data_IF_235412163699
#
_entry.id   IF_235412163699
#
_cell.length_a   1.000
_cell.length_b   1.000
_cell.length_c   1.000
_cell.angle_alpha   90.00
_cell.angle_beta   90.00
_cell.angle_gamma   90.00
#
_symmetry.space_group_name_H-M   'P 1'
#
loop_
_entity.id
_entity.type
_entity.pdbx_description
1 polymer ?
#
# COMPACT_ATOMS: atom_id res chain seq x y z
N UNK A 1 11.48 21.25 58.46
CA UNK A 1 11.58 21.15 60.13
C UNK A 1 12.99 22.05 60.18
N UNK A 2 12.54 23.34 60.60
CA UNK A 2 13.81 24.07 61.43
C UNK A 2 13.64 24.02 62.64
N UNK A 3 14.92 24.30 63.26
CA UNK A 3 14.05 24.22 64.91
C UNK A 3 15.28 22.98 65.57
N UNK A 4 16.51 23.44 66.12
CA UNK A 4 17.23 22.67 66.70
C UNK A 4 18.78 22.79 66.86
N UNK A 5 19.28 23.96 67.42
CA UNK A 5 20.68 24.04 68.00
C UNK A 5 20.62 25.38 68.57
N UNK A 6 20.18 26.13 69.38
CA UNK A 6 20.32 27.47 70.30
C UNK A 6 19.92 27.78 71.72
N UNK A 7 20.88 26.48 72.00
CA UNK A 7 20.82 26.66 74.06
C UNK A 7 22.03 26.46 74.13
N UNK A 8 22.81 26.96 75.24
CA UNK A 8 23.93 26.45 76.40
C UNK A 8 24.70 27.65 75.36
N UNK A 9 24.81 28.82 76.01
CA UNK A 9 25.81 28.73 77.00
C UNK A 9 25.49 30.89 77.69
N UNK A 10 24.87 30.72 78.21
CA UNK A 10 24.44 31.70 79.46
C UNK A 10 23.93 32.12 80.98
N UNK A 11 24.41 31.14 81.70
CA UNK A 11 24.38 31.00 82.72
C UNK A 11 25.60 31.19 83.92
N UNK A 12 25.78 31.66 84.41
CA UNK A 12 26.84 31.47 85.64
C UNK A 12 27.43 32.85 86.10
N UNK A 13 26.36 33.50 86.77
CA UNK A 13 26.49 33.93 88.64
C UNK A 13 27.52 34.65 88.81
N UNK A 14 27.11 35.99 89.19
CA UNK A 14 27.37 36.75 90.56
C UNK A 14 28.40 36.12 91.60
N UNK A 15 28.50 36.27 92.44
CA UNK A 15 29.50 37.01 94.09
C UNK A 15 29.11 36.33 94.90
N UNK A 16 30.19 36.01 95.46
CA UNK A 16 30.08 36.70 96.92
C UNK A 16 31.38 37.68 96.91
N UNK A 17 31.11 38.28 97.19
CA UNK A 17 32.30 39.61 97.89
C UNK A 17 32.45 38.92 99.62
N UNK A 18 33.56 38.35 99.76
CA UNK A 18 33.14 38.08 101.76
C UNK A 18 34.57 39.09 102.13
N UNK A 19 34.19 39.79 103.28
CA UNK A 19 35.13 41.23 104.15
C UNK A 19 35.17 40.39 105.32
N UNK A 20 36.24 40.93 106.27
CA UNK A 20 36.39 41.05 107.38
C UNK A 20 37.21 39.71 107.85
N UNK A 21 38.17 39.87 109.37
CA UNK A 21 38.15 41.32 110.23
C UNK A 21 39.82 42.12 110.00
N UNK A 22 39.67 42.99 110.75
CA UNK A 22 41.33 43.31 111.00
C UNK A 22 41.66 43.12 112.44
N UNK A 23 42.27 43.47 112.48
CA UNK A 23 43.57 43.73 113.63
C UNK A 23 45.67 43.64 113.68
N UNK A 24 45.97 45.24 113.90
CA UNK A 24 47.40 44.92 114.13
C UNK A 24 48.54 45.82 113.51
N UNK A 25 48.25 47.03 113.84
CA UNK A 25 49.39 48.00 114.14
C UNK A 25 50.51 48.44 112.80
N UNK A 26 50.93 49.66 112.90
CA UNK A 26 51.85 50.38 111.84
C UNK A 26 52.63 49.76 111.72
N UNK A 27 53.49 49.30 110.77
CA UNK A 27 55.04 49.36 110.35
C UNK A 27 55.43 50.08 109.02
N UNK A 28 56.05 50.90 109.50
CA UNK A 28 56.60 51.99 108.70
C UNK A 28 56.89 51.31 107.16
N UNK A 29 56.85 51.92 106.44
CA UNK A 29 58.12 51.68 104.86
C UNK A 29 59.14 51.46 105.19
N UNK A 30 59.31 50.35 105.90
CA UNK A 30 60.68 49.67 106.07
C UNK A 30 60.97 49.49 104.67
N UNK A 31 61.71 50.48 103.76
CA UNK A 31 62.84 50.67 102.70
C UNK A 31 63.58 49.99 103.42
N UNK A 32 63.91 48.75 103.60
CA UNK A 32 65.03 47.81 103.73
C UNK A 32 65.72 48.21 102.59
N UNK A 33 66.76 49.41 103.02
CA UNK A 33 68.24 49.35 102.70
C UNK A 33 68.82 48.24 102.35
N UNK A 34 68.40 48.26 100.96
CA UNK A 34 69.33 46.14 100.47
C UNK A 34 70.33 46.99 100.13
N UNK A 35 71.22 46.83 100.51
CA UNK A 35 72.66 47.26 99.91
C UNK A 35 72.80 47.45 98.43
N UNK A 36 73.35 48.25 97.80
CA UNK A 36 73.44 48.93 96.22
C UNK A 36 73.57 47.46 95.46
N UNK A 37 74.22 46.56 96.12
CA UNK A 37 74.60 45.30 95.38
C UNK A 37 73.44 44.51 95.81
N UNK A 38 72.54 44.32 96.85
CA UNK A 38 71.32 42.97 96.17
C UNK A 38 70.41 43.36 96.02
N UNK A 39 69.87 44.73 95.26
CA UNK A 39 69.32 45.18 94.47
C UNK A 39 69.69 45.16 93.60
N UNK A 40 70.63 45.19 93.04
CA UNK A 40 71.06 44.78 91.62
C UNK A 40 70.73 43.30 91.18
N UNK A 41 71.39 42.77 92.34
CA UNK A 41 71.34 41.02 92.05
C UNK A 41 69.78 40.46 91.82
N UNK A 42 68.76 41.17 92.95
CA UNK A 42 67.51 40.78 92.44
C UNK A 42 66.80 41.33 91.47
N UNK A 43 67.46 42.43 91.30
CA UNK A 43 67.09 43.17 89.56
C UNK A 43 67.17 41.87 88.41
N UNK A 44 68.41 41.46 88.62
CA UNK A 44 69.12 41.03 87.44
C UNK A 44 68.64 39.61 87.35
N UNK A 45 68.61 39.05 88.73
CA UNK A 45 67.34 37.73 88.56
C UNK A 45 66.02 38.01 87.98
N UNK A 46 65.37 38.88 88.26
CA UNK A 46 64.01 39.28 88.27
C UNK A 46 63.82 39.55 86.74
N UNK A 47 64.74 39.95 85.95
CA UNK A 47 64.98 40.15 84.23
C UNK A 47 65.47 39.54 83.84
N UNK A 48 66.27 38.20 84.14
CA UNK A 48 66.49 36.91 84.04
C UNK A 48 65.36 36.07 83.88
N UNK A 49 64.49 36.08 84.70
CA UNK A 49 63.54 34.99 85.17
C UNK A 49 62.33 35.70 84.12
N UNK A 50 62.06 37.48 84.35
CA UNK A 50 61.19 37.83 83.08
C UNK A 50 61.49 37.55 81.54
N UNK A 51 62.78 37.51 81.29
CA UNK A 51 63.65 36.85 79.96
C UNK A 51 63.07 35.32 79.53
N UNK A 52 63.45 34.56 80.67
CA UNK A 52 62.98 33.07 80.07
C UNK A 52 61.37 32.45 79.91
N UNK A 53 60.65 33.33 81.05
CA UNK A 53 59.23 33.64 80.79
C UNK A 53 58.75 33.85 79.65
N UNK A 54 59.64 34.69 79.11
CA UNK A 54 59.12 35.09 77.82
C UNK A 54 59.19 34.21 76.52
N UNK A 55 60.67 33.64 76.52
CA UNK A 55 61.03 33.27 75.63
C UNK A 55 60.59 31.61 75.75
N UNK A 56 60.42 31.06 77.22
CA UNK A 56 59.03 29.94 77.29
C UNK A 56 57.93 29.65 76.72
N UNK A 57 57.51 31.57 76.34
CA UNK A 57 56.21 31.79 76.04
C UNK A 57 56.28 31.51 74.52
N UNK A 58 57.33 32.10 73.77
CA UNK A 58 57.71 32.18 72.48
C UNK A 58 57.63 30.67 71.95
N UNK A 59 58.62 29.77 72.53
CA UNK A 59 58.61 28.60 72.61
C UNK A 59 57.63 27.91 72.24
N UNK A 60 56.37 27.71 72.95
CA UNK A 60 55.35 27.23 73.30
C UNK A 60 54.41 27.48 72.81
N UNK A 61 54.33 28.82 72.32
CA UNK A 61 53.69 29.57 71.19
C UNK A 61 54.19 29.07 69.87
N UNK A 62 55.00 28.54 69.34
CA UNK A 62 55.74 28.06 68.16
C UNK A 62 55.33 26.51 67.85
N UNK A 63 55.64 25.65 69.14
CA UNK A 63 55.32 24.05 69.45
C UNK A 63 53.75 23.87 69.01
N UNK A 64 53.02 25.08 69.71
CA UNK A 64 51.51 24.75 69.19
C UNK A 64 50.70 25.18 68.14
N UNK A 65 51.66 26.54 67.70
CA UNK A 65 51.10 27.04 66.12
C UNK A 65 51.70 25.53 64.87
N UNK A 66 53.12 24.79 65.42
CA UNK A 66 53.19 24.18 64.16
C UNK A 66 52.37 22.67 64.62
N UNK A 67 51.95 22.61 65.52
CA UNK A 67 50.92 21.47 65.91
C UNK A 67 50.08 21.82 65.56
N UNK A 68 49.13 22.76 65.24
CA UNK A 68 48.13 23.25 64.70
C UNK A 68 48.44 23.30 63.28
N UNK A 69 49.37 23.83 62.35
CA UNK A 69 49.40 23.98 60.96
C UNK A 69 49.75 22.15 60.78
N UNK A 70 50.34 21.54 61.29
CA UNK A 70 50.82 20.37 61.28
C UNK A 70 49.55 19.18 61.07
N UNK A 71 48.33 19.53 62.01
CA UNK A 71 47.02 19.39 61.77
C UNK A 71 46.14 19.70 60.83
N UNK A 72 46.42 21.26 60.30
CA UNK A 72 45.69 21.95 59.16
C UNK A 72 46.14 20.67 57.99
N UNK A 73 47.83 20.77 57.88
CA UNK A 73 48.02 20.23 56.41
C UNK A 73 47.70 19.06 56.24
N UNK A 74 48.05 18.05 57.60
CA UNK A 74 47.17 16.80 57.23
C UNK A 74 45.97 16.62 56.41
N UNK A 75 44.87 17.29 57.58
CA UNK A 75 43.74 17.55 56.98
C UNK A 75 43.25 17.91 55.80
N UNK A 76 44.02 19.33 55.16
CA UNK A 76 43.70 19.56 53.63
C UNK A 76 44.52 18.31 52.46
N UNK A 77 45.23 18.20 52.91
CA UNK A 77 45.91 16.73 52.59
C UNK A 77 44.93 15.26 51.92
N UNK A 78 44.67 15.07 53.10
CA UNK A 78 43.04 14.23 53.05
C UNK A 78 42.25 14.95 52.33
N UNK A 79 41.75 16.17 52.58
CA UNK A 79 40.45 16.99 51.79
C UNK A 79 40.91 16.88 50.16
N UNK A 80 42.36 17.04 49.95
CA UNK A 80 42.88 16.98 47.97
C UNK A 80 42.52 15.53 47.79
N UNK A 81 43.18 14.98 48.55
CA UNK A 81 43.67 13.14 48.13
C UNK A 81 41.88 12.17 47.93
N UNK A 82 40.71 12.78 49.16
CA UNK A 82 39.11 12.81 49.01
C UNK A 82 38.59 13.50 47.68
N UNK A 83 38.31 14.81 47.68
CA UNK A 83 38.29 15.20 46.16
C UNK A 83 38.85 14.53 45.06
N UNK A 84 39.96 14.68 44.84
CA UNK A 84 40.88 14.22 43.43
C UNK A 84 40.17 12.30 43.58
N UNK A 85 40.27 11.67 44.32
CA UNK A 85 39.67 10.10 44.22
C UNK A 85 37.98 10.16 44.06
N UNK A 86 37.22 11.39 44.23
CA UNK A 86 35.53 12.05 43.87
C UNK A 86 35.44 12.17 42.44
N UNK A 87 36.65 12.51 41.59
CA UNK A 87 36.58 13.20 40.83
C UNK A 87 36.62 12.43 39.37
N UNK A 88 37.98 10.99 40.19
CA UNK A 88 38.26 9.67 39.31
C UNK A 88 37.13 9.11 39.30
N UNK A 89 36.78 8.60 40.20
CA UNK A 89 35.31 8.06 40.49
C UNK A 89 33.98 8.53 39.24
N UNK A 90 33.23 9.79 38.93
CA UNK A 90 32.81 10.55 38.57
C UNK A 90 33.29 10.63 36.86
N UNK A 91 34.52 10.91 36.85
CA UNK A 91 34.92 10.43 35.71
C UNK A 91 34.92 8.85 35.21
N UNK A 92 35.16 7.83 36.03
CA UNK A 92 34.94 6.92 35.40
C UNK A 92 33.43 6.32 35.67
N UNK A 93 32.35 7.14 36.15
CA UNK A 93 31.18 6.55 35.80
C UNK A 93 30.70 7.59 34.30
N UNK A 94 30.98 8.30 34.43
CA UNK A 94 30.96 9.34 33.44
C UNK A 94 31.53 8.49 31.80
N UNK A 95 32.53 8.12 31.76
CA UNK A 95 32.97 7.07 30.79
C UNK A 95 32.44 6.11 30.63
N UNK A 96 31.94 4.98 31.67
CA UNK A 96 31.02 3.96 31.24
C UNK A 96 29.77 4.61 30.79
N UNK A 97 28.94 5.60 31.06
CA UNK A 97 27.99 5.69 30.43
C UNK A 97 27.66 6.25 29.14
N UNK A 98 29.15 7.29 28.78
CA UNK A 98 29.39 7.25 27.45
C UNK A 98 29.33 6.19 26.69
N UNK A 99 30.23 5.23 26.81
CA UNK A 99 30.42 3.77 26.29
C UNK A 99 28.78 2.73 25.82
N UNK A 100 28.22 3.21 27.42
CA UNK A 100 26.77 2.58 26.96
C UNK A 100 25.90 3.31 26.38
N UNK A 101 25.65 5.04 26.42
CA UNK A 101 24.75 5.83 25.61
C UNK A 101 25.47 5.72 24.11
N UNK A 102 26.33 5.52 24.12
CA UNK A 102 26.87 5.22 22.60
C UNK A 102 26.80 3.84 21.53
N UNK A 103 26.65 3.34 22.86
CA UNK A 103 26.14 2.04 22.22
C UNK A 103 24.57 1.87 21.75
N UNK A 104 24.00 1.90 22.54
CA UNK A 104 22.66 2.36 22.62
C UNK A 104 22.11 3.49 21.54
N UNK A 105 22.88 4.24 21.27
CA UNK A 105 22.14 5.27 20.32
C UNK A 105 22.92 4.60 19.10
N UNK A 106 23.54 3.95 18.53
CA UNK A 106 24.00 3.29 17.94
C UNK A 106 23.17 2.07 17.35
N UNK A 107 22.38 1.52 18.27
CA UNK A 107 21.64 0.40 18.01
C UNK A 107 20.05 1.12 17.73
N UNK A 108 19.42 2.19 18.46
CA UNK A 108 18.65 2.74 18.12
C UNK A 108 18.54 2.70 16.46
N UNK A 109 19.93 3.61 16.37
CA UNK A 109 19.50 4.18 14.88
C UNK A 109 19.82 2.89 14.00
N UNK A 110 20.57 2.09 14.19
CA UNK A 110 21.07 0.56 13.49
C UNK A 110 19.34 0.22 13.40
N UNK A 111 18.19 -0.11 14.23
CA UNK A 111 17.05 -0.63 14.28
C UNK A 111 16.18 0.28 13.53
N UNK A 112 15.88 1.13 13.82
CA UNK A 112 15.12 2.89 13.15
C UNK A 112 15.30 2.13 11.61
N UNK A 113 16.66 2.07 10.98
CA UNK A 113 16.86 2.20 9.68
C UNK A 113 16.51 0.84 9.07
N UNK A 114 16.62 -0.18 9.37
CA UNK A 114 16.27 -1.77 9.50
C UNK A 114 14.63 -1.85 9.68
N UNK A 115 14.27 -1.18 10.08
CA UNK A 115 12.25 -0.97 10.36
C UNK A 115 12.28 -0.33 9.02
N UNK A 116 12.76 0.94 8.47
CA UNK A 116 12.21 2.11 7.56
C UNK A 116 12.76 1.36 6.35
N UNK A 117 13.78 0.32 6.08
CA UNK A 117 14.24 -0.36 4.91
C UNK A 117 12.82 -1.39 4.87
N UNK A 118 12.87 -2.04 6.06
CA UNK A 118 11.99 -3.01 5.53
C UNK A 118 10.63 -2.70 5.25
N UNK A 119 9.63 -1.98 5.81
CA UNK A 119 8.99 -1.01 5.84
C UNK A 119 8.82 -0.65 4.29
N UNK A 120 9.39 0.32 3.83
CA UNK A 120 9.70 0.81 2.33
C UNK A 120 9.60 -0.55 1.69
N UNK A 121 10.63 -1.84 1.20
CA UNK A 121 10.79 -2.44 0.88
C UNK A 121 8.93 -3.11 0.82
N UNK A 122 8.41 -3.85 1.96
CA UNK A 122 6.74 -3.73 1.87
C UNK A 122 5.88 -2.93 1.09
N UNK A 123 6.29 -1.90 1.56
CA UNK A 123 5.49 -0.83 1.05
C UNK A 123 5.50 -0.89 -0.83
N UNK A 124 6.93 -0.74 -1.46
CA UNK A 124 7.16 -0.85 -2.57
C UNK A 124 6.49 -2.27 -3.37
N UNK A 125 6.82 -3.55 -2.63
CA UNK A 125 6.72 -4.77 -3.51
C UNK A 125 4.80 -5.06 -3.47
N UNK A 126 4.24 -4.28 -2.70
CA UNK A 126 2.58 -4.20 -2.38
C UNK A 126 2.36 -3.48 -3.51
N UNK A 127 2.82 -2.29 -3.91
CA UNK A 127 2.74 -1.35 -5.39
C UNK A 127 3.11 -1.69 -6.55
N UNK A 128 4.31 -2.57 -6.42
CA UNK A 128 4.73 -3.15 -7.60
C UNK A 128 3.70 -4.48 -8.10
N UNK A 129 3.70 -5.14 -6.94
CA UNK A 129 2.12 -6.44 -7.54
C UNK A 129 1.54 -5.94 -7.95
N UNK A 130 0.23 -4.73 -7.08
CA UNK A 130 -0.95 -4.04 -7.68
C UNK A 130 -0.60 -3.45 -9.18
N UNK A 131 0.38 -2.82 -9.36
CA UNK A 131 0.23 -1.77 -10.85
C UNK A 131 0.78 -3.10 -11.91
N UNK A 132 1.40 -4.21 -11.61
CA UNK A 132 1.44 -5.86 -12.75
C UNK A 132 0.37 -6.51 -12.17
N UNK A 133 -0.72 -5.99 -11.89
CA UNK A 133 -2.23 -6.73 -11.46
C UNK A 133 -3.15 -5.98 -12.72
N UNK A 134 -2.60 -4.22 -12.60
CA UNK A 134 -3.47 -3.38 -13.08
C UNK A 134 -2.99 -3.96 -14.49
N UNK A 135 -1.44 -3.60 -15.48
CA UNK A 135 -1.25 -3.68 -16.41
C UNK A 135 -1.64 -5.43 -16.94
N UNK A 136 -1.88 -6.13 -16.10
CA UNK A 136 -2.57 -7.53 -16.65
C UNK A 136 -3.94 -7.32 -17.05
N UNK A 137 -4.99 -7.13 -16.42
CA UNK A 137 -5.75 -6.62 -16.33
C UNK A 137 -6.26 -6.01 -17.20
N UNK A 138 -6.07 -4.67 -17.64
CA UNK A 138 -5.59 -4.08 -18.88
C UNK A 138 -5.39 -4.12 -20.36
N UNK A 139 -4.07 -5.32 -20.25
CA UNK A 139 -3.83 -6.02 -21.66
C UNK A 139 -5.06 -6.70 -21.69
N UNK A 140 -5.08 -7.42 -21.06
CA UNK A 140 -6.37 -8.49 -21.15
C UNK A 140 -7.93 -8.10 -21.64
N UNK A 141 -7.89 -6.78 -20.91
CA UNK A 141 -9.18 -6.12 -21.34
C UNK A 141 -9.11 -5.46 -22.94
N UNK A 142 -7.66 -4.78 -22.84
CA UNK A 142 -7.73 -4.07 -24.27
C UNK A 142 -7.75 -5.70 -25.33
N UNK A 143 -6.86 -6.56 -24.84
CA UNK A 143 -7.28 -7.65 -26.17
C UNK A 143 -8.45 -7.96 -26.43
N UNK A 144 -9.20 -8.48 -25.99
CA UNK A 144 -10.67 -8.38 -25.54
C UNK A 144 -11.55 -7.72 -26.24
N UNK A 145 -10.67 -6.16 -26.05
CA UNK A 145 -11.34 -5.35 -27.33
C UNK A 145 -11.58 -5.47 -28.34
N UNK A 146 -10.30 -5.48 -28.76
CA UNK A 146 -9.99 -5.49 -30.59
C UNK A 146 -10.14 -6.62 -30.90
N UNK A 147 -10.45 -8.23 -30.16
CA UNK A 147 -11.24 -8.86 -30.93
C UNK A 147 -12.59 -8.51 -31.28
N UNK A 148 -13.29 -7.94 -30.17
CA UNK A 148 -14.40 -7.69 -30.02
C UNK A 148 -14.62 -6.54 -31.60
N UNK A 149 -13.88 -5.89 -31.57
CA UNK A 149 -14.09 -4.33 -32.53
C UNK A 149 -13.77 -5.12 -34.04
N UNK A 150 -13.03 -6.33 -34.32
CA UNK A 150 -12.57 -7.15 -35.27
C UNK A 150 -13.83 -7.98 -35.81
N UNK A 151 -14.76 -8.44 -34.94
CA UNK A 151 -16.27 -9.29 -35.15
C UNK A 151 -17.61 -7.90 -35.48
N UNK A 152 -17.21 -6.89 -34.98
CA UNK A 152 -18.22 -5.94 -34.82
C UNK A 152 -17.84 -5.29 -36.49
N UNK A 153 -16.72 -5.37 -36.85
CA UNK A 153 -16.43 -4.94 -38.50
C UNK A 153 -16.61 -5.77 -39.29
N UNK A 154 -16.35 -7.58 -39.01
CA UNK A 154 -16.68 -8.37 -39.80
C UNK A 154 -18.30 -8.20 -39.94
N UNK A 155 -19.08 -8.05 -38.87
CA UNK A 155 -20.55 -8.15 -38.62
C UNK A 155 -20.63 -6.72 -39.98
N UNK A 156 -20.84 -5.66 -39.76
CA UNK A 156 -20.60 -4.59 -40.16
C UNK A 156 -20.43 -4.80 -41.93
N UNK A 157 -19.38 -5.16 -42.54
CA UNK A 157 -19.01 -5.74 -43.64
C UNK A 157 -19.91 -6.26 -43.77
N UNK A 158 -20.38 -7.76 -43.73
CA UNK A 158 -21.22 -8.57 -43.88
C UNK A 158 -22.95 -7.89 -44.36
N UNK A 159 -22.81 -7.40 -43.48
CA UNK A 159 -24.75 -6.55 -43.21
C UNK A 159 -24.31 -5.23 -44.52
N UNK A 160 -23.43 -4.48 -44.87
CA UNK A 160 -23.17 -3.98 -45.95
C UNK A 160 -23.27 -4.30 -47.49
N UNK A 161 -22.50 -6.00 -47.57
CA UNK A 161 -23.02 -6.66 -48.42
C UNK A 161 -24.17 -6.78 -48.71
N UNK A 162 -25.27 -7.45 -47.37
CA UNK A 162 -26.28 -7.57 -47.26
C UNK A 162 -27.37 -6.79 -48.28
N UNK A 163 -26.99 -5.43 -47.80
CA UNK A 163 -27.87 -4.17 -47.94
C UNK A 163 -27.39 -4.02 -49.58
N UNK A 164 -25.90 -4.33 -50.08
CA UNK A 164 -25.86 -3.75 -51.47
C UNK A 164 -26.30 -5.01 -52.34
N UNK A 165 -26.24 -6.44 -52.28
CA UNK A 165 -27.11 -7.51 -52.97
C UNK A 165 -28.52 -7.31 -52.59
N UNK A 166 -29.24 -6.37 -51.85
CA UNK A 166 -30.80 -6.03 -51.74
C UNK A 166 -31.21 -5.05 -52.63
N UNK A 167 -29.95 -4.36 -53.22
CA UNK A 167 -30.38 -3.21 -54.12
C UNK A 167 -30.01 -3.42 -55.58
N UNK A 168 -28.80 -4.46 -55.31
CA UNK A 168 -28.43 -4.71 -57.61
C UNK A 168 -29.89 -5.67 -57.26
N UNK A 169 -30.11 -5.38 -59.09
CA UNK A 169 -30.86 -5.62 -60.00
C UNK A 169 -30.31 -7.02 -60.67
N UNK A 170 -29.28 -6.74 -60.83
CA UNK A 170 -28.60 -7.81 -61.60
C UNK A 170 -28.18 -8.98 -60.71
N UNK A 171 -28.73 -10.32 -61.44
CA UNK A 171 -28.51 -12.18 -60.57
C UNK A 171 -26.94 -12.01 -60.49
N UNK A 172 -26.29 -12.15 -61.78
CA UNK A 172 -24.85 -12.33 -61.30
C UNK A 172 -23.95 -11.12 -60.40
N UNK A 173 -24.65 -10.40 -60.26
CA UNK A 173 -23.95 -9.19 -59.28
C UNK A 173 -24.27 -9.58 -58.21
N UNK A 174 -25.73 -10.29 -57.96
CA UNK A 174 -26.10 -10.46 -56.68
C UNK A 174 -24.99 -11.85 -55.89
N UNK A 175 -25.09 -12.44 -56.99
CA UNK A 175 -24.03 -14.27 -56.62
C UNK A 175 -22.86 -13.58 -56.61
N UNK A 176 -22.14 -12.67 -57.04
CA UNK A 176 -20.85 -12.60 -56.66
C UNK A 176 -20.60 -11.78 -55.16
N UNK A 177 -22.06 -11.28 -54.86
CA UNK A 177 -21.30 -10.47 -53.48
C UNK A 177 -22.02 -11.63 -53.07
N UNK A 178 -22.92 -13.00 -52.75
CA UNK A 178 -23.04 -13.64 -51.93
C UNK A 178 -21.71 -14.52 -51.56
N UNK A 179 -21.14 -14.53 -52.70
CA UNK A 179 -19.68 -15.30 -52.20
C UNK A 179 -18.86 -14.56 -51.42
N UNK A 180 -18.98 -13.23 -51.68
CA UNK A 180 -17.98 -12.46 -50.90
C UNK A 180 -18.22 -12.22 -48.97
N UNK A 181 -19.99 -12.60 -48.69
CA UNK A 181 -20.50 -12.67 -48.01
C UNK A 181 -20.36 -14.03 -47.42
N UNK A 182 -20.01 -15.17 -48.46
CA UNK A 182 -19.56 -16.65 -48.03
C UNK A 182 -18.35 -16.77 -47.55
N UNK A 183 -17.02 -16.17 -48.17
CA UNK A 183 -16.13 -16.26 -47.63
C UNK A 183 -15.91 -15.59 -46.67
N UNK A 184 -16.50 -14.63 -46.32
CA UNK A 184 -16.36 -14.16 -44.80
C UNK A 184 -17.17 -15.11 -43.67
N UNK A 185 -18.80 -15.74 -44.13
CA UNK A 185 -18.83 -16.53 -43.37
C UNK A 185 -19.44 -17.62 -43.96
N UNK A 186 -18.53 -18.78 -43.93
CA UNK A 186 -18.98 -19.91 -44.91
C UNK A 186 -19.69 -20.85 -44.26
N UNK A 187 -20.56 -20.69 -43.16
CA UNK A 187 -21.73 -21.44 -42.51
C UNK A 187 -22.75 -20.16 -42.63
N UNK A 188 -22.91 -19.49 -43.29
CA UNK A 188 -24.20 -18.56 -43.63
C UNK A 188 -24.89 -19.03 -44.30
N UNK A 189 -26.02 -19.91 -43.38
CA UNK A 189 -27.02 -20.85 -44.61
C UNK A 189 -28.20 -19.55 -45.13
N UNK A 190 -28.13 -18.45 -45.18
CA UNK A 190 -29.32 -17.59 -45.59
C UNK A 190 -28.43 -16.85 -46.77
N UNK A 191 -27.16 -16.61 -47.02
CA UNK A 191 -26.08 -16.26 -47.85
C UNK A 191 -26.46 -17.46 -48.62
N UNK A 192 -26.52 -18.80 -48.57
CA UNK A 192 -26.49 -20.01 -49.53
C UNK A 192 -28.22 -20.37 -50.11
N UNK A 193 -29.12 -19.74 -49.51
CA UNK A 193 -30.12 -19.38 -49.72
C UNK A 193 -30.96 -18.45 -50.81
N UNK A 194 -30.38 -17.84 -50.50
CA UNK A 194 -30.15 -16.26 -51.39
C UNK A 194 -29.07 -16.29 -52.57
N UNK A 195 -28.09 -16.94 -52.49
CA UNK A 195 -27.45 -17.32 -53.55
C UNK A 195 -28.65 -18.21 -54.44
N UNK A 196 -28.92 -19.06 -53.93
CA UNK A 196 -29.61 -20.28 -55.08
C UNK A 196 -30.73 -19.57 -55.59
N UNK A 197 -31.72 -18.87 -54.84
CA UNK A 197 -32.29 -17.55 -55.46
C UNK A 197 -31.60 -16.94 -56.91
N UNK A 198 -30.40 -16.10 -56.31
CA UNK A 198 -29.64 -15.64 -57.87
C UNK A 198 -29.48 -16.84 -59.03
N UNK A 199 -29.29 -17.87 -58.41
CA UNK A 199 -29.32 -18.95 -59.62
C UNK A 199 -30.09 -19.01 -60.16
N UNK A 200 -31.51 -19.36 -59.75
CA UNK A 200 -32.97 -19.58 -60.38
C UNK A 200 -33.25 -18.57 -61.10
N UNK A 201 -32.89 -17.29 -60.83
CA UNK A 201 -33.12 -15.96 -61.48
C UNK A 201 -31.95 -15.78 -62.92
N UNK A 202 -31.01 -16.49 -63.13
CA UNK A 202 -30.42 -17.07 -64.33
C UNK A 202 -30.22 -18.03 -65.03
N UNK A 203 -31.76 -19.01 -64.51
CA UNK A 203 -32.07 -20.33 -65.16
C UNK A 203 -31.02 -21.46 -64.89
N UNK A 204 -30.20 -20.83 -63.99
CA UNK A 204 -29.47 -22.02 -63.73
C UNK A 204 -29.90 -23.34 -62.80
N UNK A 205 -30.53 -23.84 -62.74
CA UNK A 205 -31.65 -24.55 -61.68
C UNK A 205 -30.78 -25.65 -61.32
N UNK A 206 -29.94 -26.43 -62.00
CA UNK A 206 -28.90 -27.47 -61.34
C UNK A 206 -27.83 -27.07 -59.96
N UNK A 207 -27.44 -25.86 -60.33
CA UNK A 207 -26.88 -25.25 -59.36
C UNK A 207 -27.70 -24.97 -58.01
N UNK A 208 -28.89 -24.08 -58.52
CA UNK A 208 -29.82 -23.47 -57.34
C UNK A 208 -29.66 -24.57 -56.28
N UNK A 209 -30.44 -26.42 -57.28
CA UNK A 209 -30.66 -27.38 -56.43
C UNK A 209 -29.08 -27.89 -55.50
N UNK A 210 -27.97 -28.04 -56.34
CA UNK A 210 -26.85 -28.39 -55.36
C UNK A 210 -26.66 -26.90 -54.13
N UNK A 211 -26.73 -25.97 -54.20
CA UNK A 211 -26.64 -25.07 -52.88
C UNK A 211 -28.18 -25.23 -52.19
N UNK A 212 -29.31 -25.64 -52.63
CA UNK A 212 -30.31 -25.84 -51.34
C UNK A 212 -29.63 -27.35 -50.68
N UNK A 213 -29.29 -28.55 -51.27
CA UNK A 213 -28.90 -29.23 -50.86
C UNK A 213 -28.21 -29.41 -49.97
N UNK A 214 -27.15 -28.55 -49.90
CA UNK A 214 -25.76 -28.19 -48.95
C UNK A 214 -26.90 -27.62 -47.81
N UNK A 215 -27.33 -26.69 -47.93
CA UNK A 215 -28.19 -25.98 -47.09
C UNK A 215 -29.22 -27.13 -45.97
N UNK A 216 -29.97 -27.74 -47.20
CA UNK A 216 -30.74 -29.25 -45.99
C UNK A 216 -30.00 -30.11 -45.80
N UNK A 217 -28.33 -30.26 -45.32
CA UNK A 217 -27.38 -31.34 -45.25
C UNK A 217 -27.64 -30.51 -43.68
N UNK A 218 -27.33 -29.02 -43.44
CA UNK A 218 -27.02 -28.41 -41.97
C UNK A 218 -28.62 -28.64 -41.67
N UNK A 219 -29.30 -27.81 -42.31
CA UNK A 219 -30.82 -27.48 -41.60
C UNK A 219 -31.40 -27.83 -42.76
N UNK A 220 -32.26 -29.46 -41.90
CA UNK A 220 -32.98 -29.93 -43.02
C UNK A 220 -34.72 -29.20 -43.05
N UNK A 221 -34.96 -28.56 -42.19
CA UNK A 221 -36.07 -27.76 -41.78
C UNK A 221 -35.69 -26.37 -42.55
N UNK A 222 -35.28 -25.63 -42.99
CA UNK A 222 -34.87 -24.16 -43.73
C UNK A 222 -36.09 -24.25 -45.03
N UNK A 223 -36.78 -23.69 -44.27
CA UNK A 223 -38.36 -23.13 -45.36
C UNK A 223 -38.33 -22.36 -46.76
N UNK A 224 -37.10 -21.76 -46.50
CA UNK A 224 -36.57 -21.02 -47.87
C UNK A 224 -35.60 -21.84 -48.93
N UNK A 225 -34.83 -22.44 -47.94
CA UNK A 225 -34.11 -23.68 -48.55
C UNK A 225 -34.46 -24.83 -49.25
N UNK A 226 -35.56 -25.50 -48.56
CA UNK A 226 -37.01 -26.37 -49.33
C UNK A 226 -37.99 -25.51 -50.75
N UNK A 227 -38.54 -24.37 -50.02
CA UNK A 227 -38.78 -23.61 -51.09
C UNK A 227 -38.28 -23.05 -52.41
N UNK A 228 -37.00 -22.75 -52.44
CA UNK A 228 -36.28 -22.43 -53.84
C UNK A 228 -35.73 -24.17 -54.04
N UNK A 229 -35.31 -25.24 -53.34
CA UNK A 229 -35.37 -26.65 -54.66
C UNK A 229 -36.88 -26.64 -55.14
N UNK A 230 -38.00 -26.53 -54.30
CA UNK A 230 -38.94 -27.05 -54.92
C UNK A 230 -39.26 -25.90 -56.50
N UNK A 231 -38.93 -25.00 -56.44
CA UNK A 231 -38.81 -23.81 -57.23
C UNK A 231 -38.11 -24.52 -58.95
N UNK A 232 -36.36 -24.72 -58.51
CA UNK A 232 -35.74 -25.78 -59.18
C UNK A 232 -36.28 -26.55 -59.70
N UNK A 233 -36.74 -28.17 -58.80
CA UNK A 233 -37.83 -28.99 -59.20
C UNK A 233 -38.32 -28.91 -60.08
N UNK A 234 -39.32 -27.94 -59.73
CA UNK A 234 -40.40 -27.10 -60.82
C UNK A 234 -40.23 -27.15 -62.03
N UNK A 235 -39.17 -25.86 -62.14
CA UNK A 235 -38.89 -25.57 -63.76
C UNK A 235 -37.92 -26.81 -64.16
N UNK A 236 -37.60 -28.07 -63.54
CA UNK A 236 -36.97 -28.93 -64.40
C UNK A 236 -37.86 -29.99 -64.75
N UNK A 237 -39.37 -30.09 -64.33
CA UNK A 237 -40.29 -31.06 -64.85
C UNK A 237 -40.08 -32.53 -63.66
N UNK A 238 -39.56 -32.34 -62.12
CA UNK A 238 -39.76 -32.91 -61.44
C UNK A 238 -40.79 -32.88 -60.70
N UNK A 239 -41.86 -32.45 -61.27
CA UNK A 239 -43.01 -32.12 -60.44
C UNK A 239 -43.53 -32.74 -59.06
N UNK A 240 -43.57 -34.20 -58.78
CA UNK A 240 -43.43 -34.80 -57.32
C UNK A 240 -42.38 -34.47 -56.29
N UNK A 241 -41.33 -33.82 -56.85
CA UNK A 241 -39.81 -33.44 -55.69
C UNK A 241 -40.18 -31.99 -55.46
N UNK A 242 -41.21 -31.63 -56.45
CA UNK A 242 -41.29 -29.61 -55.98
C UNK A 242 -42.38 -29.95 -55.36
N UNK A 243 -43.62 -30.69 -55.51
CA UNK A 243 -44.78 -30.56 -54.72
C UNK A 243 -44.05 -31.16 -53.24
N UNK A 244 -43.45 -32.35 -52.79
CA UNK A 244 -43.01 -32.53 -51.55
C UNK A 244 -42.15 -31.65 -51.12
N UNK A 245 -41.66 -30.95 -51.36
CA UNK A 245 -40.46 -29.83 -50.78
C UNK A 245 -41.62 -28.46 -50.49
N UNK A 246 -42.43 -28.23 -51.38
CA UNK A 246 -42.97 -27.02 -50.98
C UNK A 246 -43.95 -27.15 -50.23
N UNK A 247 -44.91 -28.18 -49.84
CA UNK A 247 -45.68 -28.89 -48.76
C UNK A 247 -44.83 -28.88 -47.71
N UNK A 248 -43.66 -28.92 -47.55
CA UNK A 248 -43.14 -28.89 -46.17
C UNK A 248 -42.29 -27.34 -45.83
N UNK A 249 -41.74 -26.95 -46.91
CA UNK A 249 -41.72 -25.44 -47.27
C UNK A 249 -42.82 -24.63 -46.38
N UNK A 250 -43.72 -24.64 -46.69
CA UNK A 250 -45.55 -24.25 -45.85
C UNK A 250 -45.98 -24.38 -44.60
N UNK A 251 -45.68 -25.78 -44.66
CA UNK A 251 -45.74 -26.12 -43.11
C UNK A 251 -44.45 -25.52 -41.80
N UNK A 252 -43.74 -25.59 -42.68
CA UNK A 252 -42.30 -24.66 -41.94
C UNK A 252 -42.73 -23.05 -41.85
N UNK A 253 -43.59 -22.90 -43.00
CA UNK A 253 -43.68 -21.29 -43.07
C UNK A 253 -44.74 -20.87 -43.91
N UNK A 254 -45.97 -20.56 -43.19
CA UNK A 254 -47.10 -20.40 -43.96
C UNK A 254 -47.27 -19.35 -44.43
N UNK A 255 -46.58 -18.39 -44.82
CA UNK A 255 -46.71 -17.06 -45.70
C UNK A 255 -45.85 -17.39 -46.89
N UNK A 256 -45.34 -18.58 -46.78
CA UNK A 256 -44.78 -19.28 -48.78
C UNK A 256 -46.30 -19.79 -49.11
N UNK A 257 -47.02 -20.16 -48.34
CA UNK A 257 -48.26 -20.51 -49.63
C UNK A 257 -48.63 -19.29 -50.53
N UNK A 258 -48.55 -17.92 -50.05
CA UNK A 258 -49.47 -16.97 -50.81
C UNK A 258 -47.75 -16.94 -51.88
N UNK A 259 -47.11 -16.56 -51.77
CA UNK A 259 -45.48 -16.25 -52.31
C UNK A 259 -45.72 -17.52 -53.64
N UNK A 260 -45.88 -18.78 -53.13
CA UNK A 260 -45.69 -19.76 -54.36
C UNK A 260 -47.33 -19.85 -55.60
N UNK A 261 -48.05 -19.28 -54.85
CA UNK A 261 -49.46 -18.97 -55.42
C UNK A 261 -48.81 -17.51 -57.07
N UNK A 262 -48.54 -16.83 -56.51
CA UNK A 262 -48.20 -15.48 -57.39
C UNK A 262 -46.77 -16.19 -58.20
N UNK A 263 -46.10 -16.91 -57.58
CA UNK A 263 -44.65 -17.07 -58.48
C UNK A 263 -44.84 -17.86 -59.47
N UNK A 264 -44.09 -17.87 -60.73
CA UNK A 264 -44.20 -18.00 -62.09
C UNK A 264 -43.69 -19.54 -62.29
N UNK A 265 -42.58 -19.65 -61.37
CA UNK A 265 -41.85 -20.72 -61.42
C UNK A 265 -42.75 -22.37 -61.39
N UNK A 266 -43.89 -22.00 -60.58
CA UNK A 266 -44.93 -22.67 -60.46
C UNK A 266 -46.18 -23.16 -61.47
N UNK A 267 -45.87 -22.38 -62.46
CA UNK A 267 -46.96 -22.15 -63.64
C UNK A 267 -47.05 -23.53 -64.44
N UNK A 268 -45.90 -24.60 -64.81
CA UNK A 268 -46.39 -25.79 -64.73
C UNK A 268 -47.28 -26.86 -63.62
N UNK A 269 -47.11 -26.09 -62.29
CA UNK A 269 -47.93 -27.25 -61.51
C UNK A 269 -49.34 -26.41 -60.89
N UNK A 270 -49.26 -25.78 -61.75
CA UNK A 270 -51.00 -24.97 -61.11
C UNK A 270 -51.70 -25.66 -61.60
N UNK A 271 -52.34 -26.41 -62.80
CA UNK A 271 -53.60 -27.86 -62.56
C UNK A 271 -52.92 -28.76 -61.93
N UNK A 272 -52.31 -28.74 -60.99
CA UNK A 272 -51.51 -29.98 -60.45
C UNK A 272 -52.63 -29.70 -59.04
N UNK A 273 -53.66 -31.18 -58.86
CA UNK A 273 -54.42 -31.25 -57.75
C UNK A 273 -53.99 -30.54 -56.13
N UNK A 274 -52.38 -31.47 -56.26
CA UNK A 274 -51.88 -30.92 -55.02
C UNK A 274 -51.81 -29.59 -54.62
N UNK A 275 -51.11 -28.95 -55.52
CA UNK A 275 -50.74 -27.53 -55.98
C UNK A 275 -52.36 -26.67 -55.25
N UNK A 276 -52.64 -26.59 -56.11
CA UNK A 276 -54.40 -26.43 -55.54
C UNK A 276 -54.56 -26.34 -54.33
N UNK A 277 -54.32 -27.34 -53.77
CA UNK A 277 -55.18 -27.54 -52.14
C UNK A 277 -53.67 -27.02 -51.23
N UNK A 278 -52.30 -26.82 -52.07
CA UNK A 278 -51.38 -26.49 -50.89
C UNK A 278 -51.35 -24.90 -50.64
N UNK A 279 -52.13 -24.44 -51.96
CA UNK A 279 -51.91 -22.74 -52.53
C UNK A 279 -53.29 -22.15 -51.98
N UNK A 280 -54.20 -23.10 -51.84
CA UNK A 280 -56.09 -22.33 -51.14
C UNK A 280 -56.01 -22.13 -50.07
N UNK A 281 -56.21 -20.87 -49.13
CA UNK A 281 -56.36 -20.85 -48.06
C UNK A 281 -57.73 -21.89 -47.42
N UNK A 282 -57.24 -22.17 -46.32
CA UNK A 282 -57.99 -22.53 -45.13
C UNK A 282 -58.49 -21.97 -44.34
N UNK A 283 -58.55 -20.52 -44.78
CA UNK A 283 -59.30 -19.15 -44.16
C UNK A 283 -59.90 -18.47 -44.96
N UNK A 284 -60.14 -18.34 -45.93
CA UNK A 284 -61.41 -17.80 -46.40
C UNK A 284 -62.94 -19.18 -47.05
N UNK A 285 -64.00 -18.46 -46.02
CA UNK A 285 -65.27 -19.11 -46.61
C UNK A 285 -65.94 -18.31 -47.77
N UNK A 286 -66.13 -18.70 -48.70
CA UNK A 286 -66.97 -18.89 -50.47
C UNK A 286 -67.80 -17.79 -49.75
N UNK A 287 -67.63 -16.46 -50.52
CA UNK A 287 -68.43 -15.42 -50.40
C UNK A 287 -69.30 -15.53 -51.88
#
# INVERSE_FOLDING_TARGET
>A
MHRLFAFILMLCCSLPLAAAPETGEPTEEVRTRLTPLMERYMLDELKALRTEMAQFRVNVQEEVVQKELGVADKAMSYANVTVTYFFYLLAGAASVLAIVGWQSLRELKKTARDYVETQMKQITDTYERKLRQIERELQRKTKVIAENYREIERFQEVHALWLRASQEQSPQAKMDIYDQILHIKPGDLDALTHKADAALMMNERQWALSLCNRVMQVDPQNAHALYQRACANAGMGHEEQALSDLELAVENNVHLRHVAAEDEEFDPLRQHPRFIELTLDATEPAS
#
